data_IF_740456015572
#
_entry.id   IF_740456015572
#
_cell.length_a   1.000
_cell.length_b   1.000
_cell.length_c   1.000
_cell.angle_alpha   90.00
_cell.angle_beta   90.00
_cell.angle_gamma   90.00
#
_symmetry.space_group_name_H-M   'P 1'
#
loop_
_entity.id
_entity.type
_entity.pdbx_description
1 polymer ?
#
# COMPACT_ATOMS: atom_id res chain seq x y z
N UNK A 1 -7.10 -9.24 17.39
CA UNK A 1 -6.61 -8.45 17.36
C UNK A 1 -7.36 -7.26 18.12
N UNK A 2 -6.95 -6.40 18.81
CA UNK A 2 -7.48 -5.23 19.70
C UNK A 2 -6.99 -4.26 19.00
N UNK A 3 -8.57 -3.25 18.89
CA UNK A 3 -8.29 -1.48 18.55
C UNK A 3 -7.27 -1.02 19.34
N UNK A 4 -6.55 -0.28 18.89
CA UNK A 4 -5.42 0.57 19.60
C UNK A 4 -5.84 1.38 20.88
N UNK A 5 -7.47 2.08 20.53
CA UNK A 5 -8.21 2.54 21.55
C UNK A 5 -8.59 1.66 22.93
N UNK A 6 -9.09 0.05 22.60
CA UNK A 6 -9.60 -0.49 23.39
C UNK A 6 -8.97 -2.00 23.44
N UNK A 7 -7.69 -2.08 23.73
CA UNK A 7 -6.78 -3.28 24.37
C UNK A 7 -7.77 -4.56 24.50
N UNK A 8 -8.64 -4.52 25.30
CA UNK A 8 -9.31 -5.21 26.03
C UNK A 8 -10.93 -5.99 25.39
N UNK A 9 -10.98 -5.53 24.05
CA UNK A 9 -12.35 -5.81 23.19
C UNK A 9 -11.37 -6.71 22.42
N UNK A 10 -11.82 -7.94 22.07
CA UNK A 10 -11.48 -9.13 21.29
C UNK A 10 -12.87 -9.45 20.49
N UNK A 11 -12.55 -9.70 19.13
CA UNK A 11 -12.93 -9.63 17.39
C UNK A 11 -13.06 -11.03 17.83
N UNK A 12 -13.96 -11.66 17.27
CA UNK A 12 -14.03 -13.44 17.47
C UNK A 12 -15.43 -13.21 15.85
N UNK A 13 -14.77 -14.27 15.00
CA UNK A 13 -15.68 -15.19 14.14
C UNK A 13 -15.92 -16.63 15.15
N UNK A 14 -17.27 -16.72 14.83
CA UNK A 14 -17.49 -17.90 15.82
C UNK A 14 -18.33 -18.60 14.93
N UNK A 15 -18.41 -20.47 14.55
CA UNK A 15 -19.00 -21.01 13.94
C UNK A 15 -20.15 -21.57 14.85
N UNK A 16 -21.49 -21.27 14.79
CA UNK A 16 -22.30 -22.39 15.04
C UNK A 16 -22.76 -23.29 14.89
N UNK A 17 -23.26 -24.12 15.48
CA UNK A 17 -23.87 -25.20 15.48
C UNK A 17 -24.05 -25.78 14.58
N UNK A 18 -24.88 -25.23 13.59
CA UNK A 18 -25.46 -25.36 11.71
C UNK A 18 -24.46 -24.78 10.90
N UNK A 19 -22.84 -24.74 11.07
CA UNK A 19 -21.86 -24.59 10.78
C UNK A 19 -22.02 -23.23 9.83
N UNK A 20 -22.65 -22.18 10.15
CA UNK A 20 -23.14 -20.97 9.90
C UNK A 20 -21.41 -20.08 10.80
N UNK A 21 -20.91 -19.42 10.18
CA UNK A 21 -19.90 -17.90 10.89
C UNK A 21 -20.64 -17.15 10.85
N UNK A 22 -20.47 -16.17 12.45
CA UNK A 22 -21.13 -15.03 13.03
C UNK A 22 -19.93 -14.16 13.95
N UNK A 23 -20.14 -13.11 13.71
CA UNK A 23 -19.32 -11.90 14.30
C UNK A 23 -19.91 -11.79 15.62
N UNK A 24 -18.86 -11.72 16.49
CA UNK A 24 -19.12 -11.90 18.04
C UNK A 24 -18.33 -10.95 18.47
N UNK A 25 -18.59 -9.88 19.52
CA UNK A 25 -17.51 -9.27 20.60
C UNK A 25 -17.63 -9.71 22.00
N UNK A 26 -16.32 -9.61 22.59
CA UNK A 26 -16.25 -9.68 24.10
C UNK A 26 -15.18 -8.98 25.00
N UNK A 27 -15.04 -8.81 25.97
CA UNK A 27 -13.89 -8.18 26.75
C UNK A 27 -13.15 -9.29 27.06
N UNK A 28 -11.93 -9.35 27.05
CA UNK A 28 -10.51 -10.05 27.15
C UNK A 28 -10.92 -11.25 28.59
N UNK A 29 -11.44 -10.18 30.10
CA UNK A 29 -11.46 -10.62 31.53
C UNK A 29 -12.69 -11.43 31.43
N UNK A 30 -13.68 -11.36 30.64
CA UNK A 30 -15.15 -11.41 30.84
C UNK A 30 -16.20 -12.34 29.55
N UNK A 31 -14.87 -12.97 28.63
CA UNK A 31 -15.55 -13.80 26.88
C UNK A 31 -16.16 -15.03 27.46
N UNK A 32 -17.36 -14.69 28.03
CA UNK A 32 -18.14 -15.65 28.42
C UNK A 32 -19.38 -15.83 27.39
N UNK A 33 -20.19 -17.16 26.82
CA UNK A 33 -21.09 -16.71 25.74
C UNK A 33 -21.93 -15.97 26.59
N UNK A 34 -22.46 -15.98 27.82
CA UNK A 34 -23.61 -14.78 28.47
C UNK A 34 -23.16 -13.35 28.19
N UNK A 35 -21.83 -13.13 28.08
CA UNK A 35 -21.09 -11.80 27.57
C UNK A 35 -21.01 -11.31 26.74
N UNK A 36 -20.96 -12.07 25.34
CA UNK A 36 -20.84 -11.87 23.96
C UNK A 36 -21.90 -10.96 23.51
N UNK A 37 -21.11 -9.99 22.36
CA UNK A 37 -21.95 -9.54 21.80
C UNK A 37 -22.32 -9.62 20.09
N UNK A 38 -23.58 -9.14 20.01
CA UNK A 38 -23.37 -9.58 18.31
C UNK A 38 -23.17 -8.51 17.42
N UNK A 39 -22.10 -7.77 17.13
CA UNK A 39 -22.52 -6.17 16.61
C UNK A 39 -23.52 -6.52 15.21
N UNK A 40 -22.99 -7.17 14.66
CA UNK A 40 -23.56 -7.61 13.08
C UNK A 40 -24.77 -8.43 13.19
N UNK A 41 -25.88 -8.46 12.90
CA UNK A 41 -27.09 -8.69 13.08
C UNK A 41 -27.44 -10.42 12.39
N UNK A 42 -26.69 -10.49 11.40
CA UNK A 42 -27.20 -11.92 10.72
C UNK A 42 -25.85 -12.89 10.85
N UNK A 43 -25.86 -13.64 9.95
CA UNK A 43 -24.52 -14.67 9.47
C UNK A 43 -23.51 -13.90 8.44
N UNK A 44 -22.18 -14.20 8.55
CA UNK A 44 -20.85 -13.71 7.83
C UNK A 44 -20.68 -15.15 6.65
N UNK A 45 -19.91 -14.80 5.73
CA UNK A 45 -19.10 -15.65 5.19
C UNK A 45 -17.95 -16.30 5.95
N UNK A 46 -17.38 -16.97 5.76
CA UNK A 46 -16.04 -17.42 6.47
C UNK A 46 -15.10 -16.86 6.26
N UNK A 47 -13.92 -16.49 7.57
CA UNK A 47 -12.94 -16.20 7.28
C UNK A 47 -13.48 -14.14 6.58
N UNK A 48 -14.25 -13.86 6.33
CA UNK A 48 -14.48 -12.53 6.13
C UNK A 48 -14.57 -11.84 7.38
N UNK A 49 -14.27 -11.26 8.32
CA UNK A 49 -13.78 -10.83 9.33
C UNK A 49 -12.78 -10.07 9.37
N UNK A 50 -13.09 -8.51 9.09
CA UNK A 50 -11.22 -7.93 9.28
C UNK A 50 -11.73 -6.67 10.38
N UNK A 51 -10.54 -6.52 11.17
CA UNK A 51 -10.24 -5.34 11.90
C UNK A 51 -8.65 -4.98 11.89
N UNK A 52 -9.31 -3.20 11.40
CA UNK A 52 -7.85 -2.85 10.93
C UNK A 52 -8.09 -1.78 11.69
N UNK A 53 -8.09 -0.52 12.81
CA UNK A 53 -7.78 0.41 12.67
C UNK A 53 -9.53 0.71 13.85
N UNK A 54 -9.64 1.95 13.22
CA UNK A 54 -11.45 1.98 13.65
C UNK A 54 -12.33 0.83 12.94
N UNK A 55 -11.96 0.22 12.12
CA UNK A 55 -12.58 -0.02 11.30
C UNK A 55 -13.17 -1.40 10.92
N UNK A 56 -14.20 -2.01 11.26
CA UNK A 56 -14.62 -3.84 11.23
C UNK A 56 -15.65 -3.75 9.79
N UNK A 57 -14.66 -4.95 9.07
CA UNK A 57 -15.14 -5.19 7.48
C UNK A 57 -15.88 -6.68 7.74
N UNK A 58 -17.32 -6.96 7.26
CA UNK A 58 -17.64 -8.18 7.21
C UNK A 58 -18.26 -8.88 5.69
N UNK A 59 -18.08 -9.73 5.02
CA UNK A 59 -18.80 -10.02 4.07
C UNK A 59 -20.09 -11.03 4.20
N UNK A 60 -21.08 -10.91 3.58
CA UNK A 60 -22.47 -11.72 3.59
C UNK A 60 -22.86 -12.10 2.02
N UNK A 61 -22.27 -12.93 1.41
CA UNK A 61 -22.71 -13.64 0.11
C UNK A 61 -24.26 -14.05 0.32
N UNK A 62 -25.25 -13.15 -0.67
CA UNK A 62 -26.54 -13.24 -0.65
C UNK A 62 -27.17 -13.79 -2.39
N UNK A 63 -27.65 -15.23 -2.70
CA UNK A 63 -27.96 -14.53 -4.01
C UNK A 63 -26.72 -14.56 -4.79
N UNK A 64 -25.41 -15.52 -4.68
CA UNK A 64 -24.56 -15.78 -5.44
C UNK A 64 -23.65 -14.58 -5.39
N UNK A 65 -24.21 -13.83 -4.97
CA UNK A 65 -23.34 -12.13 -4.71
C UNK A 65 -23.04 -11.93 -3.95
N UNK A 66 -21.83 -11.27 -3.65
CA UNK A 66 -21.09 -10.72 -1.80
C UNK A 66 -21.76 -9.15 -1.72
N UNK A 67 -21.65 -8.53 -0.69
CA UNK A 67 -22.55 -8.01 0.11
C UNK A 67 -21.37 -7.53 1.04
N UNK A 68 -20.45 -6.02 1.35
CA UNK A 68 -19.56 -6.12 1.80
C UNK A 68 -20.34 -5.37 3.28
N UNK A 69 -19.82 -5.19 4.45
CA UNK A 69 -20.59 -4.27 5.25
C UNK A 69 -19.29 -3.47 5.91
N UNK A 70 -19.57 -2.67 6.68
CA UNK A 70 -18.20 -1.69 7.09
C UNK A 70 -18.83 -0.97 8.59
N UNK A 71 -18.46 -1.24 9.35
CA UNK A 71 -18.66 -0.29 10.95
C UNK A 71 -17.32 0.76 11.18
N UNK A 72 -17.75 1.76 11.39
CA UNK A 72 -16.43 2.87 11.58
C UNK A 72 -16.85 3.30 12.95
N UNK A 73 -15.59 3.33 13.42
CA UNK A 73 -15.86 3.05 15.25
C UNK A 73 -16.99 2.84 15.79
N UNK A 74 -17.39 1.45 15.44
CA UNK A 74 -18.27 0.83 16.29
C UNK A 74 -19.80 1.59 16.20
N UNK A 75 -19.93 2.13 14.92
CA UNK A 75 -21.37 2.04 14.59
C UNK A 75 -21.94 1.28 14.52
N UNK A 76 -23.34 1.28 14.03
CA UNK A 76 -23.99 0.28 12.92
C UNK A 76 -23.82 0.03 11.88
N UNK A 77 -23.30 -1.28 11.42
CA UNK A 77 -22.84 -2.10 10.07
C UNK A 77 -23.45 -1.13 8.67
N UNK A 78 -23.18 -1.02 8.37
CA UNK A 78 -23.64 -0.02 6.78
C UNK A 78 -22.98 -1.10 5.49
N UNK A 79 -23.86 -0.88 4.77
CA UNK A 79 -23.53 -1.58 3.43
C UNK A 79 -22.64 -1.15 2.71
N UNK A 80 -20.98 -1.07 2.20
CA UNK A 80 -20.42 -0.69 1.10
C UNK A 80 -20.92 -0.34 0.00
N UNK A 81 -20.85 1.25 -0.66
CA UNK A 81 -21.77 1.46 -2.19
C UNK A 81 -20.28 1.74 -3.12
N UNK A 82 -20.52 0.70 -4.00
CA UNK A 82 -19.43 1.26 -5.14
C UNK A 82 -20.41 2.10 -6.32
N UNK A 83 -19.88 2.55 -7.17
CA UNK A 83 -20.73 3.22 -8.48
C UNK A 83 -21.44 1.81 -8.66
N UNK A 84 -22.82 2.66 -9.22
CA UNK A 84 -23.94 1.73 -9.81
C UNK A 84 -23.31 0.87 -10.72
N UNK A 85 -22.26 1.81 -12.01
CA UNK A 85 -22.01 0.52 -12.70
C UNK A 85 -21.06 -0.75 -12.54
N UNK A 86 -20.42 -0.51 -11.28
CA UNK A 86 -19.68 -1.74 -10.55
C UNK A 86 -20.20 -3.02 -10.55
N UNK A 87 -20.19 -3.68 -10.85
CA UNK A 87 -20.41 -5.30 -10.32
C UNK A 87 -19.18 -5.84 -9.68
N UNK A 88 -19.01 -6.09 -8.44
CA UNK A 88 -17.92 -6.91 -7.49
C UNK A 88 -18.37 -8.60 -7.23
N UNK A 89 -17.11 -8.97 -7.77
CA UNK A 89 -17.29 -10.41 -7.68
C UNK A 89 -16.33 -10.49 -6.46
N UNK A 90 -15.28 -9.81 -6.38
CA UNK A 90 -14.02 -10.13 -5.08
C UNK A 90 -13.27 -8.71 -4.54
N UNK A 91 -13.14 -8.80 -3.45
CA UNK A 91 -12.58 -7.29 -2.62
C UNK A 91 -11.68 -8.02 -1.84
N UNK A 92 -10.70 -6.47 -1.58
CA UNK A 92 -9.10 -6.82 -0.64
C UNK A 92 -9.65 -5.89 -0.18
N UNK A 93 -9.46 -5.18 1.02
CA UNK A 93 -8.76 -4.10 1.81
C UNK A 93 -7.41 -3.64 1.54
N UNK A 94 -6.63 -2.59 1.15
CA UNK A 94 -5.79 -2.29 1.34
C UNK A 94 -4.92 -1.58 2.13
N UNK A 95 -5.63 -0.72 2.57
CA UNK A 95 -5.32 0.22 3.49
C UNK A 95 -6.48 1.02 4.12
N UNK A 96 -6.54 1.49 5.69
CA UNK A 96 -7.54 2.37 6.06
C UNK A 96 -6.52 3.40 6.70
N UNK A 97 -5.88 3.90 6.25
CA UNK A 97 -5.07 5.00 7.02
C UNK A 97 -5.60 6.14 6.21
N UNK A 98 -5.56 7.60 7.59
CA UNK A 98 -5.59 8.78 7.00
C UNK A 98 -7.68 8.97 6.96
N UNK A 99 -7.94 7.59 7.51
CA UNK A 99 -9.56 8.00 7.98
C UNK A 99 -10.35 7.77 6.95
N UNK A 100 -9.77 6.77 5.60
CA UNK A 100 -10.31 6.62 4.32
C UNK A 100 -10.02 4.91 4.39
N UNK A 101 -10.93 4.28 3.50
CA UNK A 101 -10.42 3.14 3.36
C UNK A 101 -9.94 3.03 1.51
N UNK A 102 -8.97 2.46 1.43
CA UNK A 102 -8.48 1.95 0.10
C UNK A 102 -8.80 0.43 0.06
N UNK A 103 -9.33 -0.07 -1.27
CA UNK A 103 -9.39 -1.21 -1.61
C UNK A 103 -9.54 -1.76 -2.93
N UNK A 104 -9.13 -3.01 -3.03
CA UNK A 104 -9.22 -3.47 -4.20
C UNK A 104 -10.46 -4.25 -4.84
N UNK A 105 -11.14 -4.11 -5.88
CA UNK A 105 -12.35 -4.92 -6.02
C UNK A 105 -12.08 -5.13 -7.57
N UNK A 106 -12.33 -6.76 -7.74
CA UNK A 106 -12.44 -7.45 -8.84
C UNK A 106 -13.82 -6.98 -9.33
N UNK A 107 -14.22 -6.98 -10.80
CA UNK A 107 -15.31 -7.33 -11.37
C UNK A 107 -15.73 -8.15 -11.98
N UNK A 108 -17.12 -8.22 -12.32
CA UNK A 108 -17.43 -9.73 -13.14
C UNK A 108 -16.62 -9.88 -14.52
N UNK A 109 -16.41 -8.80 -15.15
CA UNK A 109 -15.76 -8.67 -16.49
C UNK A 109 -14.50 -8.64 -16.26
N UNK A 110 -13.51 -8.87 -15.15
CA UNK A 110 -11.98 -9.02 -14.82
C UNK A 110 -11.75 -10.51 -14.47
N UNK A 111 -10.48 -10.73 -15.09
CA UNK A 111 -9.84 -11.73 -15.16
C UNK A 111 -8.84 -11.89 -14.30
N UNK A 112 -8.01 -10.74 -14.54
CA UNK A 112 -6.37 -11.06 -13.99
C UNK A 112 -6.08 -9.39 -13.64
N UNK A 113 -7.52 -8.37 -13.30
CA UNK A 113 -7.09 -7.20 -12.87
C UNK A 113 -8.09 -7.14 -11.80
N UNK A 114 -7.80 -5.99 -11.04
CA UNK A 114 -8.69 -5.45 -10.65
C UNK A 114 -9.11 -3.86 -10.35
N UNK A 115 -9.89 -3.23 -9.61
CA UNK A 115 -9.83 -1.48 -9.86
C UNK A 115 -10.07 -1.17 -8.37
N UNK A 116 -9.38 -0.16 -8.58
CA UNK A 116 -8.93 0.52 -6.72
C UNK A 116 -9.95 1.63 -6.75
N UNK A 117 -10.21 1.39 -5.36
CA UNK A 117 -11.43 2.21 -4.95
C UNK A 117 -11.33 3.25 -3.52
N UNK A 118 -11.48 4.30 -3.53
CA UNK A 118 -11.21 4.83 -2.15
C UNK A 118 -12.65 5.34 -1.67
N UNK A 119 -12.87 5.08 -0.32
CA UNK A 119 -13.68 5.63 0.77
C UNK A 119 -14.19 7.01 0.72
N UNK A 120 -14.89 7.24 1.29
CA UNK A 120 -15.35 8.25 2.47
C UNK A 120 -14.91 8.30 3.73
N UNK A 121 -14.79 8.97 4.80
CA UNK A 121 -14.58 8.57 6.08
C UNK A 121 -14.64 7.54 7.13
N UNK A 122 -16.02 7.29 6.47
CA UNK A 122 -17.06 6.05 7.31
C UNK A 122 -16.95 4.48 6.52
N UNK A 123 -15.99 4.53 5.16
CA UNK A 123 -15.86 3.26 4.71
C UNK A 123 -16.99 3.03 3.96
N UNK A 124 -17.95 3.85 3.47
CA UNK A 124 -19.54 3.48 3.20
C UNK A 124 -19.58 3.82 1.53
N UNK A 125 -19.05 5.00 1.21
CA UNK A 125 -19.33 5.42 0.27
C UNK A 125 -17.67 5.55 -0.84
N UNK A 126 -17.65 4.54 -1.93
CA UNK A 126 -16.55 4.56 -2.52
C UNK A 126 -16.50 5.39 -4.15
N UNK A 127 -15.31 5.78 -4.40
CA UNK A 127 -15.33 6.44 -6.05
C UNK A 127 -13.86 5.88 -6.28
N UNK A 128 -14.14 5.83 -7.62
CA UNK A 128 -12.60 4.94 -8.41
C UNK A 128 -11.15 5.53 -8.62
N UNK A 129 -10.66 5.08 -7.60
CA UNK A 129 -9.06 5.54 -7.40
C UNK A 129 -8.27 5.16 -9.22
N UNK A 130 -7.92 3.74 -9.18
CA UNK A 130 -7.17 3.51 -10.54
C UNK A 130 -7.97 2.37 -11.20
N UNK A 131 -8.05 2.04 -12.52
CA UNK A 131 -8.73 0.68 -13.15
C UNK A 131 -7.72 -0.39 -13.40
N UNK A 132 -7.72 -1.35 -13.78
CA UNK A 132 -6.69 -2.17 -14.27
C UNK A 132 -5.47 -2.61 -14.26
N UNK A 133 -5.65 -2.54 -12.16
CA UNK A 133 -4.30 -3.44 -11.78
C UNK A 133 -4.10 -4.52 -12.10
N UNK A 134 -2.68 -5.04 -12.40
CA UNK A 134 -2.57 -6.41 -12.81
C UNK A 134 -2.51 -7.01 -11.50
N UNK A 135 -3.42 -8.49 -11.74
CA UNK A 135 -3.36 -9.34 -10.33
C UNK A 135 -2.50 -10.32 -11.24
N UNK A 136 -1.99 -11.72 -10.05
CA UNK A 136 -1.73 -13.30 -10.61
C UNK A 136 -2.56 -13.78 -9.15
N UNK A 137 -2.87 -15.38 -9.39
CA UNK A 137 -2.43 -16.02 -8.24
C UNK A 137 -1.37 -17.09 -7.72
N UNK A 138 -1.09 -16.60 -6.66
CA UNK A 138 0.24 -17.21 -6.16
C UNK A 138 -0.08 -18.97 -5.88
N UNK A 139 0.91 -19.88 -6.04
CA UNK A 139 0.73 -21.52 -5.57
C UNK A 139 0.04 -21.77 -4.76
N UNK A 140 -0.70 -20.93 -3.78
CA UNK A 140 -1.67 -21.80 -2.71
C UNK A 140 -2.90 -21.01 -3.12
N UNK A 141 -3.19 -20.18 -4.50
CA UNK A 141 -4.56 -19.95 -5.07
C UNK A 141 -4.59 -18.47 -4.16
N UNK A 142 -4.18 -18.03 -3.44
CA UNK A 142 -4.24 -16.44 -3.17
C UNK A 142 -3.89 -15.76 -4.37
N UNK A 143 -4.74 -14.67 -3.66
CA UNK A 143 -4.34 -13.11 -5.12
C UNK A 143 -3.17 -12.28 -4.44
N UNK A 144 -2.65 -12.18 -5.39
CA UNK A 144 -1.68 -11.29 -5.65
C UNK A 144 -1.95 -10.20 -6.31
N UNK A 145 -2.19 -8.85 -5.90
CA UNK A 145 -2.39 -8.05 -6.54
C UNK A 145 -0.90 -6.97 -6.73
N UNK A 146 -0.49 -6.57 -7.97
CA UNK A 146 0.71 -5.52 -8.22
C UNK A 146 0.54 -4.29 -7.41
N UNK A 147 0.05 -4.21 -6.31
CA UNK A 147 -0.13 -2.59 -5.79
C UNK A 147 1.18 -2.85 -4.35
N UNK A 148 1.52 -2.17 -4.01
CA UNK A 148 2.80 -1.62 -3.17
C UNK A 148 2.57 -0.27 -1.96
N UNK A 149 2.51 -0.63 -0.79
CA UNK A 149 2.59 0.76 -0.06
C UNK A 149 3.37 0.59 0.20
N UNK A 150 4.64 2.30 0.14
CA UNK A 150 5.65 2.49 0.50
C UNK A 150 5.63 2.84 1.92
N UNK A 151 6.32 1.85 2.66
CA UNK A 151 6.55 1.64 4.08
C UNK A 151 6.77 3.34 4.47
N UNK A 152 6.43 3.73 5.68
CA UNK A 152 7.05 4.97 6.54
C UNK A 152 6.20 6.27 5.50
N UNK A 153 5.61 6.17 4.70
CA UNK A 153 4.84 6.97 3.89
C UNK A 153 3.84 6.57 3.51
N UNK A 154 2.58 7.36 4.33
CA UNK A 154 1.10 6.98 4.70
C UNK A 154 0.32 7.84 3.24
N UNK A 155 -0.23 6.78 2.17
CA UNK A 155 -1.37 7.41 1.22
C UNK A 155 0.09 6.84 -0.02
N UNK A 156 0.96 6.95 0.00
CA UNK A 156 1.94 6.60 -0.97
C UNK A 156 1.81 5.14 -1.59
N UNK A 157 1.77 4.97 -2.92
CA UNK A 157 1.53 3.68 -4.00
C UNK A 157 1.74 3.56 -4.88
N UNK A 158 2.41 2.16 -5.07
CA UNK A 158 3.09 1.92 -6.45
C UNK A 158 1.85 0.84 -7.13
N UNK A 159 1.48 1.41 -8.35
CA UNK A 159 0.74 0.18 -9.02
C UNK A 159 1.22 0.06 -9.98
N UNK A 160 1.05 -1.31 -11.32
CA UNK A 160 1.26 -1.89 -12.39
C UNK A 160 -0.19 -2.37 -12.77
N UNK A 161 -0.76 -1.45 -13.84
CA UNK A 161 -1.86 -1.03 -14.72
C UNK A 161 -1.14 -1.58 -15.26
N UNK A 162 -2.92 -2.27 -16.03
CA UNK A 162 -2.94 -3.01 -17.80
C UNK A 162 -3.46 -2.19 -18.27
N UNK A 163 -2.76 -1.80 -19.53
CA UNK A 163 -3.18 -0.39 -20.97
C UNK A 163 -3.00 -1.04 -21.96
N UNK A 164 -3.86 -1.66 -23.07
CA UNK A 164 -3.80 -2.43 -24.25
C UNK A 164 -2.86 -3.43 -24.09
N UNK A 165 -3.03 -4.56 -23.42
CA UNK A 165 -2.14 -5.39 -22.79
C UNK A 165 -0.66 -5.17 -22.65
N UNK A 166 -0.40 -3.65 -22.04
CA UNK A 166 0.68 -3.62 -22.06
C UNK A 166 1.30 -2.96 -20.35
N UNK A 167 1.79 -3.35 -19.45
CA UNK A 167 1.99 -3.24 -17.84
C UNK A 167 2.75 -1.89 -17.22
N UNK A 168 2.40 -1.08 -17.08
CA UNK A 168 3.55 0.10 -17.27
C UNK A 168 3.00 0.32 -15.30
N UNK A 169 4.06 1.05 -14.42
CA UNK A 169 3.97 1.60 -13.27
C UNK A 169 3.39 2.78 -13.21
N UNK A 170 2.61 2.83 -12.12
CA UNK A 170 2.13 4.47 -11.71
C UNK A 170 2.21 4.48 -10.16
N UNK A 171 2.70 5.94 -9.86
CA UNK A 171 2.87 6.07 -8.15
C UNK A 171 1.92 7.12 -8.05
N UNK A 172 1.43 7.63 -6.63
CA UNK A 172 0.51 8.17 -5.99
C UNK A 172 1.37 8.51 -4.19
N UNK A 173 0.84 9.65 -4.31
CA UNK A 173 1.12 10.40 -3.33
C UNK A 173 0.12 10.77 -1.62
N UNK A 174 -0.90 10.88 -2.81
CA UNK A 174 -2.31 11.06 -2.29
C UNK A 174 -3.37 10.28 -1.98
N UNK A 175 -2.97 8.94 -1.91
CA UNK A 175 -3.89 7.63 -1.73
C UNK A 175 -4.65 7.66 -2.66
N UNK A 176 -4.48 7.76 -4.11
CA UNK A 176 -4.94 7.15 -5.27
C UNK A 176 -5.91 8.38 -5.99
N UNK A 177 -5.85 9.39 -5.37
CA UNK A 177 -6.59 10.63 -6.35
C UNK A 177 -5.86 11.23 -7.69
N UNK A 178 -4.76 10.99 -7.62
CA UNK A 178 -4.28 11.52 -8.94
C UNK A 178 -2.49 10.45 -9.22
N UNK A 179 -2.65 9.71 -10.35
CA UNK A 179 -1.20 8.53 -10.97
C UNK A 179 -0.53 9.10 -11.68
N UNK A 180 0.85 9.12 -11.66
CA UNK A 180 1.42 9.67 -12.76
C UNK A 180 2.65 8.02 -12.55
N UNK A 181 2.93 8.35 -13.90
CA UNK A 181 4.58 7.21 -14.74
C UNK A 181 5.52 7.25 -13.83
N UNK A 182 6.32 6.57 -13.97
CA UNK A 182 7.78 6.82 -13.28
C UNK A 182 8.68 7.06 -13.86
N UNK A 183 9.82 8.22 -13.99
CA UNK A 183 10.38 8.76 -14.57
C UNK A 183 11.52 8.04 -14.63
N UNK A 184 12.00 7.56 -16.14
CA UNK A 184 13.14 6.68 -15.95
C UNK A 184 14.70 7.43 -15.65
N UNK A 185 15.70 7.34 -14.86
CA UNK A 185 17.18 8.14 -14.70
C UNK A 185 17.62 8.99 -15.84
N UNK A 186 18.08 9.84 -15.67
CA UNK A 186 18.67 10.21 -16.72
C UNK A 186 20.00 9.90 -17.03
N UNK A 187 20.75 9.21 -16.57
CA UNK A 187 21.59 8.41 -16.57
C UNK A 187 21.63 6.62 -16.11
N UNK A 188 22.28 6.17 -17.52
CA UNK A 188 22.85 4.80 -16.84
C UNK A 188 23.85 4.25 -15.61
N UNK A 189 23.72 2.98 -15.53
CA UNK A 189 25.25 2.40 -15.15
C UNK A 189 26.74 3.11 -15.38
N UNK A 190 26.57 3.33 -16.87
CA UNK A 190 28.08 3.53 -17.77
C UNK A 190 27.92 5.25 -17.00
N UNK A 191 26.66 6.01 -17.00
CA UNK A 191 26.74 7.80 -16.95
C UNK A 191 26.70 8.02 -18.37
N UNK A 192 26.12 6.95 -19.10
CA UNK A 192 25.58 7.74 -20.59
C UNK A 192 24.15 7.72 -20.28
N UNK A 193 23.48 9.50 -21.28
CA UNK A 193 22.51 9.43 -21.19
C UNK A 193 21.30 8.57 -21.46
N UNK A 194 20.25 8.41 -20.72
CA UNK A 194 18.80 7.64 -20.95
C UNK A 194 18.25 8.64 -21.60
N UNK A 195 17.74 8.12 -23.01
CA UNK A 195 16.91 8.61 -23.51
C UNK A 195 15.43 8.15 -23.38
N UNK A 196 14.85 8.42 -22.46
CA UNK A 196 13.27 7.92 -22.20
C UNK A 196 12.40 9.09 -21.64
N UNK A 197 11.45 9.17 -22.48
CA UNK A 197 10.39 10.47 -22.45
C UNK A 197 9.20 10.28 -22.49
N UNK A 198 8.81 10.62 -21.46
CA UNK A 198 7.00 10.07 -20.89
C UNK A 198 5.98 10.76 -22.25
N UNK A 199 5.16 10.23 -21.97
CA UNK A 199 4.43 8.74 -21.88
C UNK A 199 4.66 7.49 -22.45
N UNK A 200 5.73 7.39 -23.49
CA UNK A 200 5.85 6.18 -24.39
C UNK A 200 7.07 5.56 -24.19
N UNK A 201 7.93 5.94 -22.86
CA UNK A 201 8.69 5.63 -21.83
C UNK A 201 9.30 5.69 -20.51
N UNK A 202 9.42 4.67 -19.74
CA UNK A 202 9.24 5.08 -18.56
C UNK A 202 9.61 4.04 -17.37
N UNK A 203 9.91 4.20 -16.35
CA UNK A 203 10.44 3.19 -15.71
C UNK A 203 9.86 2.58 -15.14
N UNK A 204 9.71 1.06 -15.33
CA UNK A 204 8.66 0.09 -14.57
C UNK A 204 9.45 -1.06 -13.44
N UNK A 205 8.33 -1.40 -12.31
CA UNK A 205 8.75 -2.22 -10.84
C UNK A 205 8.38 -2.99 -11.34
N UNK A 206 8.84 -4.26 -10.76
CA UNK A 206 8.50 -5.46 -10.10
C UNK A 206 7.13 -5.02 -8.75
N UNK A 207 6.41 -4.83 -8.20
CA UNK A 207 5.72 -5.05 -7.50
C UNK A 207 5.55 -5.90 -6.37
N UNK A 208 5.21 -7.06 -6.86
CA UNK A 208 5.16 -8.21 -6.40
C UNK A 208 5.58 -8.52 -5.35
N UNK A 209 5.51 -8.70 -3.99
CA UNK A 209 6.14 -9.02 -2.91
C UNK A 209 5.70 -10.71 -2.90
N UNK A 210 6.74 -11.49 -2.96
CA UNK A 210 6.00 -12.93 -3.04
C UNK A 210 7.95 -13.19 -1.95
N UNK A 211 6.81 -14.18 -0.91
CA UNK A 211 7.68 -15.34 -0.16
C UNK A 211 8.79 -16.27 -0.73
N UNK A 212 8.36 -16.32 -2.09
CA UNK A 212 9.07 -17.25 -3.32
C UNK A 212 10.27 -16.65 -3.13
N UNK A 213 11.76 -16.90 -3.15
CA UNK A 213 13.30 -16.49 -3.16
C UNK A 213 13.34 -16.72 -4.51
N UNK A 214 12.46 -17.21 -5.14
CA UNK A 214 12.81 -17.99 -7.21
C UNK A 214 11.92 -16.64 -7.66
N UNK A 215 11.37 -15.14 -7.50
CA UNK A 215 10.83 -15.05 -8.31
C UNK A 215 11.31 -13.97 -8.79
N UNK A 216 11.21 -13.37 -10.08
CA UNK A 216 12.25 -12.53 -10.17
C UNK A 216 12.04 -11.08 -10.81
N UNK A 217 11.59 -10.71 -9.04
CA UNK A 217 11.24 -9.54 -8.80
C UNK A 217 11.69 -9.18 -7.27
N UNK A 218 11.90 -7.72 -7.14
CA UNK A 218 12.46 -7.48 -5.58
C UNK A 218 11.79 -6.27 -5.51
N UNK A 219 10.82 -5.45 -4.47
CA UNK A 219 10.66 -4.37 -3.85
C UNK A 219 11.10 -4.16 -2.67
N UNK A 220 11.66 -3.19 -1.80
CA UNK A 220 11.78 -3.18 -0.53
C UNK A 220 11.66 -1.46 0.07
N UNK A 221 10.92 -1.56 0.80
CA UNK A 221 11.16 0.47 1.40
C UNK A 221 10.74 -0.08 3.41
N UNK A 222 11.22 0.79 3.80
CA UNK A 222 10.92 0.33 5.31
C UNK A 222 10.95 1.79 6.27
N UNK A 223 9.96 1.73 7.04
CA UNK A 223 9.73 2.23 7.50
C UNK A 223 10.62 3.53 8.62
N UNK A 224 12.07 2.97 9.19
CA UNK A 224 12.87 3.21 9.52
C UNK A 224 14.01 4.25 8.59
N UNK A 225 13.49 4.10 7.73
CA UNK A 225 14.35 4.16 6.25
C UNK A 225 13.37 5.31 5.01
N UNK A 226 12.17 6.18 5.57
CA UNK A 226 11.27 6.84 4.83
C UNK A 226 12.27 7.28 3.34
N UNK A 227 11.59 7.24 2.40
CA UNK A 227 11.91 7.47 1.30
C UNK A 227 12.95 7.08 0.52
N UNK A 228 13.43 5.71 1.14
CA UNK A 228 14.16 4.78 0.62
C UNK A 228 13.34 3.78 -0.09
N UNK A 229 13.41 3.66 -1.41
CA UNK A 229 12.87 2.76 -2.27
C UNK A 229 13.60 1.55 -3.34
N UNK A 230 14.18 0.57 -2.64
CA UNK A 230 15.17 -0.43 -3.81
C UNK A 230 13.74 -0.99 -4.30
N UNK A 231 13.53 -1.58 -6.01
CA UNK A 231 13.46 -2.26 -6.87
C UNK A 231 13.75 -3.00 -8.36
N UNK A 232 13.79 -3.95 -8.68
CA UNK A 232 14.32 -4.81 -9.61
C UNK A 232 13.07 -3.71 -10.80
N UNK A 233 13.37 -3.79 -11.94
CA UNK A 233 12.42 -3.30 -13.54
C UNK A 233 13.16 -3.32 -14.21
N UNK A 234 12.45 -2.51 -15.14
CA UNK A 234 12.92 -1.69 -16.67
C UNK A 234 12.70 -0.83 -16.98
N UNK A 235 13.45 -0.01 -17.88
CA UNK A 235 13.28 1.11 -18.98
C UNK A 235 12.44 0.98 -19.92
N UNK A 236 11.38 1.21 -20.57
CA UNK A 236 11.20 1.12 -21.49
C UNK A 236 9.68 1.48 -21.99
N UNK A 237 8.73 0.67 -23.15
CA UNK A 237 7.46 1.16 -23.10
C UNK A 237 6.72 0.41 -21.87
N UNK A 238 6.92 -0.81 -21.43
CA UNK A 238 6.04 -1.87 -20.58
C UNK A 238 7.12 -1.96 -19.89
N UNK A 239 6.25 -3.08 -18.34
CA UNK A 239 7.01 -3.86 -17.62
C UNK A 239 7.55 -5.23 -18.41
N UNK A 240 8.51 -5.49 -18.46
CA UNK A 240 9.03 -6.59 -19.03
C UNK A 240 10.03 -7.79 -17.95
N UNK A 241 9.93 -8.83 -17.88
CA UNK A 241 10.56 -9.91 -17.50
C UNK A 241 11.89 -10.08 -18.17
N UNK A 242 12.37 -9.68 -19.39
CA UNK A 242 13.79 -9.53 -19.71
C UNK A 242 14.37 -8.04 -19.39
N UNK A 243 15.82 -8.23 -19.20
CA UNK A 243 16.51 -6.91 -19.22
C UNK A 243 16.48 -6.33 -17.78
N UNK A 244 15.89 -6.92 -16.93
CA UNK A 244 15.81 -6.48 -15.34
C UNK A 244 17.01 -5.96 -14.95
N UNK A 245 16.93 -4.78 -14.10
CA UNK A 245 17.99 -4.03 -13.37
C UNK A 245 17.86 -3.46 -12.11
N UNK A 246 18.19 -3.20 -11.28
CA UNK A 246 17.97 -2.94 -10.15
C UNK A 246 17.62 -1.28 -10.46
N UNK A 247 17.22 -0.61 -9.81
CA UNK A 247 16.65 0.23 -9.09
C UNK A 247 16.67 0.97 -7.82
N UNK A 248 16.95 2.38 -7.46
CA UNK A 248 16.76 3.13 -6.44
C UNK A 248 16.47 4.51 -6.27
N UNK A 249 15.51 4.47 -5.36
CA UNK A 249 15.04 5.92 -5.09
C UNK A 249 15.22 6.17 -3.92
N UNK A 250 15.77 7.64 -3.45
CA UNK A 250 16.24 8.42 -2.15
C UNK A 250 15.58 9.09 -1.76
N UNK A 251 14.39 9.31 -2.97
CA UNK A 251 13.48 10.58 -2.85
C UNK A 251 11.82 10.08 -2.77
N UNK A 252 11.36 9.24 -2.23
CA UNK A 252 10.56 8.53 -2.26
C UNK A 252 9.65 8.36 -4.05
N UNK A 253 10.63 7.91 -4.41
CA UNK A 253 10.16 7.85 -5.97
C UNK A 253 10.00 8.81 -6.70
N UNK A 254 10.19 10.13 -6.61
CA UNK A 254 10.35 11.24 -7.44
C UNK A 254 11.80 10.93 -8.28
N UNK A 255 13.03 11.09 -7.64
CA UNK A 255 14.15 10.17 -9.01
C UNK A 255 14.51 8.53 -8.76
N UNK A 256 15.02 8.62 -9.55
CA UNK A 256 15.80 7.02 -10.04
C UNK A 256 16.95 6.82 -10.31
N UNK A 257 17.54 6.14 -9.81
CA UNK A 257 18.97 5.66 -10.04
C UNK A 257 18.80 3.99 -10.41
N UNK A 258 20.04 3.76 -11.74
CA UNK A 258 20.34 2.44 -11.40
C UNK A 258 21.45 1.84 -10.94
N UNK A 259 20.87 0.67 -9.94
CA UNK A 259 22.68 0.16 -9.51
C UNK A 259 22.51 -0.98 -10.12
N UNK A 260 24.05 -1.45 -10.37
CA UNK A 260 23.99 -3.19 -10.84
C UNK A 260 23.86 -3.64 -12.14
N UNK A 261 24.64 -4.27 -12.29
CA UNK A 261 25.50 -5.27 -12.56
C UNK A 261 27.61 -5.11 -11.84
N UNK A 262 27.81 -4.59 -12.24
CA UNK A 262 29.35 -4.45 -12.09
C UNK A 262 30.05 -2.95 -11.92
N UNK A 263 29.62 -2.52 -11.44
CA UNK A 263 30.66 -1.15 -10.98
C UNK A 263 29.57 -0.22 -10.01
N UNK A 264 30.38 0.43 -9.43
CA UNK A 264 30.52 2.09 -8.61
C UNK A 264 29.49 2.95 -8.71
N UNK A 265 28.32 2.21 -7.97
CA UNK A 265 27.89 3.36 -7.11
C UNK A 265 28.73 4.06 -6.18
N UNK A 266 28.93 5.07 -6.33
CA UNK A 266 29.72 6.43 -5.69
C UNK A 266 28.85 6.50 -4.55
N UNK A 267 28.11 5.73 -3.59
CA UNK A 267 27.64 5.20 -1.99
C UNK A 267 27.36 3.69 -1.85
N UNK A 268 28.11 3.02 -2.55
CA UNK A 268 27.56 1.09 -2.84
C UNK A 268 28.91 0.70 -2.21
N UNK A 269 29.34 -0.38 -1.17
CA UNK A 269 30.43 -0.89 -0.92
C UNK A 269 29.92 -2.36 -1.05
N UNK A 270 30.70 -2.71 -2.26
CA UNK A 270 30.34 -4.79 -2.89
C UNK A 270 31.12 -5.07 -1.95
N UNK A 271 30.39 -6.17 -0.97
CA UNK A 271 31.17 -6.96 0.21
C UNK A 271 30.37 -8.57 -0.49
N UNK A 272 31.74 -9.24 -1.23
CA UNK A 272 31.46 -10.79 -1.42
C UNK A 272 31.82 -11.38 -0.12
N UNK A 273 30.65 -11.52 0.33
CA UNK A 273 30.38 -13.06 1.66
C UNK A 273 30.83 -14.70 1.20
N UNK A 274 30.91 -14.88 0.07
CA UNK A 274 31.02 -16.07 -0.37
C UNK A 274 32.05 -16.06 -1.31
N UNK A 275 32.69 -17.15 -2.18
CA UNK A 275 33.64 -17.67 -2.63
C UNK A 275 33.16 -17.86 -4.18
N UNK A 276 31.92 -18.65 -3.75
CA UNK A 276 30.93 -19.39 -4.87
C UNK A 276 29.57 -18.55 -4.73
N UNK A 277 28.56 -18.30 -6.23
CA UNK A 277 27.75 -17.95 -5.80
C UNK A 277 26.65 -18.91 -5.04
N UNK A 278 25.55 -17.98 -4.08
CA UNK A 278 24.45 -19.09 -3.07
C UNK A 278 23.34 -18.28 -3.48
N UNK A 279 22.25 -19.16 -3.89
CA UNK A 279 20.86 -19.19 -3.95
C UNK A 279 20.69 -18.55 -2.54
N UNK A 280 20.13 -17.14 -2.35
CA UNK A 280 19.91 -17.06 -1.25
C UNK A 280 18.35 -17.21 -1.23
N UNK A 281 18.18 -17.87 0.34
CA UNK A 281 16.69 -18.67 0.51
C UNK A 281 15.80 -18.11 1.29
N UNK A 282 16.73 -16.68 2.04
CA UNK A 282 16.20 -15.78 2.92
C UNK A 282 17.04 -15.09 3.67
N UNK A 283 16.88 -14.03 4.75
CA UNK A 283 17.53 -13.08 5.26
C UNK A 283 17.06 -12.89 6.82
N UNK A 284 17.68 -13.63 7.56
CA UNK A 284 16.80 -13.00 9.10
C UNK A 284 18.19 -12.43 9.59
N UNK A 285 16.67 -11.51 10.79
CA UNK A 285 17.32 -10.42 11.45
C UNK A 285 17.99 -10.80 12.68
N UNK A 286 18.64 -10.53 13.88
CA UNK A 286 18.44 -11.59 15.18
C UNK A 286 17.23 -10.48 15.85
N UNK A 287 16.66 -11.41 16.36
CA UNK A 287 15.52 -10.89 17.60
C UNK A 287 15.64 -9.72 18.20
N UNK A 288 15.03 -8.67 18.00
CA UNK A 288 15.58 -7.17 19.01
C UNK A 288 15.58 -6.22 18.62
N UNK A 289 15.86 -4.96 18.86
CA UNK A 289 15.02 -3.64 18.41
C UNK A 289 16.05 -3.16 17.23
N UNK A 290 17.45 -3.48 17.19
CA UNK A 290 18.35 -2.79 16.72
C UNK A 290 19.86 -3.68 16.68
N UNK A 291 19.48 -4.92 15.30
CA UNK A 291 21.00 -5.73 15.29
C UNK A 291 21.36 -5.24 13.98
N UNK A 292 22.51 -5.38 14.52
CA UNK A 292 23.89 -4.81 13.07
C UNK A 292 24.75 -6.41 12.80
N UNK A 293 23.40 -7.73 13.14
CA UNK A 293 23.64 -8.89 13.16
C UNK A 293 22.74 -9.51 11.73
N UNK A 294 22.73 -10.00 10.69
CA UNK A 294 22.05 -10.44 9.89
C UNK A 294 22.43 -12.19 9.10
N UNK A 295 21.85 -12.66 9.00
CA UNK A 295 22.36 -13.90 8.92
C UNK A 295 21.36 -14.44 7.54
N UNK A 296 22.13 -14.85 6.53
CA UNK A 296 21.79 -15.18 5.37
C UNK A 296 21.89 -16.58 5.14
N UNK A 297 20.88 -17.26 4.61
CA UNK A 297 20.89 -18.62 4.52
C UNK A 297 20.78 -18.87 2.67
N UNK A 298 21.11 -19.86 2.79
CA UNK A 298 20.69 -20.76 0.97
C UNK A 298 21.29 -21.62 1.04
N UNK A 299 21.57 -22.09 -0.62
CA UNK A 299 22.54 -23.43 -0.95
C UNK A 299 22.90 -22.87 -2.12
N UNK A 300 24.06 -23.97 -2.22
CA UNK A 300 24.52 -23.92 -3.31
C UNK A 300 23.66 -24.83 -4.67
N UNK A 301 24.18 -23.94 -5.61
CA UNK A 301 23.56 -24.80 -7.27
C UNK A 301 23.67 -26.47 -7.70
N UNK A 302 24.92 -26.65 -6.93
CA UNK A 302 25.56 -28.03 -7.56
C UNK A 302 25.84 -28.91 -6.35
N UNK A 303 25.19 -28.98 -5.17
CA UNK A 303 25.69 -28.92 -3.51
C UNK A 303 23.92 -28.89 -2.95
N UNK A 304 23.41 -30.16 -1.97
CA UNK A 304 23.01 -30.40 -1.42
C UNK A 304 23.25 -29.57 -0.13
N UNK A 305 23.54 -29.19 -0.07
CA UNK A 305 24.32 -27.92 1.21
C UNK A 305 24.11 -26.66 1.41
N UNK A 306 23.36 -26.57 2.54
CA UNK A 306 22.66 -25.14 3.20
C UNK A 306 23.96 -24.41 3.76
N UNK A 307 24.31 -22.87 3.45
CA UNK A 307 25.02 -22.28 3.92
C UNK A 307 24.23 -21.20 4.91
N UNK A 308 24.70 -20.82 6.35
CA UNK A 308 24.21 -20.38 7.18
C UNK A 308 25.62 -19.38 7.34
N UNK A 309 25.50 -17.73 7.08
CA UNK A 309 26.44 -16.58 6.79
C UNK A 309 25.81 -15.54 7.99
N UNK A 310 26.78 -15.19 8.84
CA UNK A 310 26.38 -14.09 9.83
C UNK A 310 27.20 -13.19 9.51
N UNK A 311 26.65 -12.14 8.82
CA UNK A 311 27.02 -10.67 8.29
C UNK A 311 27.21 -9.77 9.56
N UNK A 312 28.03 -9.42 10.54
CA UNK A 312 28.35 -8.58 11.51
C UNK A 312 28.38 -6.48 10.79
N UNK A 313 27.45 -6.31 11.27
CA UNK A 313 27.59 -4.07 10.73
C UNK A 313 28.15 -3.79 11.43
N UNK A 314 28.76 -4.14 12.72
CA UNK A 314 29.47 -3.55 14.11
C UNK A 314 30.34 -3.00 13.51
N UNK A 315 31.40 -3.07 12.86
CA UNK A 315 32.82 -2.19 12.22
C UNK A 315 32.20 -1.36 11.11
N UNK A 316 30.98 -1.39 10.74
CA UNK A 316 30.14 0.27 10.04
C UNK A 316 29.26 1.10 10.94
N UNK A 317 29.09 0.50 12.00
CA UNK A 317 27.66 0.97 12.52
C UNK A 317 28.28 1.03 13.91
N UNK A 318 29.15 1.92 14.45
CA UNK A 318 30.24 1.88 15.58
C UNK A 318 28.87 2.61 16.99
N UNK A 319 28.14 3.66 16.80
CA UNK A 319 27.16 3.92 17.75
C UNK A 319 25.65 4.31 17.08
N UNK A 320 24.86 4.54 18.17
CA UNK A 320 23.25 5.28 17.32
C UNK A 320 23.96 6.49 17.07
N UNK A 321 23.00 6.73 16.40
CA UNK A 321 22.34 8.22 15.94
C UNK A 321 21.94 8.81 16.70
N UNK A 322 22.79 10.31 16.63
CA UNK A 322 22.28 11.79 17.63
C UNK A 322 21.21 12.48 16.82
N UNK A 323 20.46 13.65 17.28
CA UNK A 323 19.85 14.54 16.52
C UNK A 323 20.63 15.26 15.45
N UNK A 324 21.59 15.33 15.60
CA UNK A 324 22.91 16.13 14.36
C UNK A 324 23.09 15.14 13.85
N UNK A 325 22.96 14.18 13.77
CA UNK A 325 23.08 13.07 12.73
C UNK A 325 22.39 13.13 11.38
N UNK A 326 20.99 13.56 12.06
CA UNK A 326 19.94 13.74 10.49
C UNK A 326 19.66 14.90 10.36
N UNK A 327 18.83 15.13 9.48
CA UNK A 327 18.96 16.58 8.92
C UNK A 327 17.04 16.32 8.22
N UNK A 328 16.18 17.45 8.58
CA UNK A 328 15.24 17.74 7.82
C UNK A 328 15.00 17.28 6.32
N UNK A 329 13.98 16.31 5.46
CA UNK A 329 13.62 16.27 4.23
C UNK A 329 12.11 16.22 4.37
N UNK A 330 12.04 17.11 3.63
CA UNK A 330 10.12 17.27 2.93
C UNK A 330 9.93 16.65 2.08
N UNK A 331 8.61 15.65 2.34
CA UNK A 331 7.81 15.07 1.07
C UNK A 331 7.61 15.77 0.25
N UNK A 332 7.74 15.52 -0.96
CA UNK A 332 7.18 16.26 -2.11
C UNK A 332 6.51 15.25 -3.29
N UNK A 333 5.88 16.26 -4.34
CA UNK A 333 5.46 15.06 -5.67
C UNK A 333 5.72 15.92 -6.62
N UNK A 334 6.65 15.63 -7.61
CA UNK A 334 7.56 17.29 -8.17
C UNK A 334 7.45 17.94 -8.06
N UNK A 335 7.98 18.31 -6.64
CA UNK A 335 8.55 19.66 -6.00
C UNK A 335 7.24 20.23 -5.46
N UNK A 336 6.19 20.09 -5.17
CA UNK A 336 4.98 20.29 -4.07
C UNK A 336 4.81 19.65 -3.46
N UNK A 337 5.12 20.54 -2.17
CA UNK A 337 5.79 19.98 -0.91
C UNK A 337 4.14 19.59 0.04
N UNK A 338 2.56 20.60 -0.47
CA UNK A 338 1.58 20.39 0.03
C UNK A 338 0.66 19.32 -0.52
N UNK A 339 0.96 18.42 0.16
CA UNK A 339 0.07 17.21 -0.20
C UNK A 339 -1.45 17.08 0.75
N UNK A 340 -2.11 16.78 -0.06
CA UNK A 340 -3.85 16.62 0.92
C UNK A 340 -3.72 17.59 1.96
N UNK A 341 -3.14 18.86 1.63
CA UNK A 341 -3.41 20.14 2.50
C UNK A 341 -2.31 19.74 3.65
N UNK A 342 -1.74 19.03 4.06
CA UNK A 342 -0.28 18.83 5.07
C UNK A 342 1.17 18.69 4.12
N UNK A 343 1.98 19.51 4.72
CA UNK A 343 3.94 19.48 4.39
C UNK A 343 3.67 18.35 5.28
N UNK A 344 4.49 17.19 5.03
CA UNK A 344 5.10 16.25 5.94
C UNK A 344 6.88 16.06 5.92
N UNK A 345 6.95 16.77 6.83
CA UNK A 345 8.66 16.91 7.03
C UNK A 345 9.21 15.26 7.92
N UNK A 346 10.60 14.89 7.45
CA UNK A 346 10.60 13.48 7.98
C UNK A 346 12.13 13.44 8.36
N UNK A 347 12.58 12.77 9.41
CA UNK A 347 13.93 12.73 9.62
C UNK A 347 14.49 11.93 9.22
N UNK A 348 15.64 12.32 7.85
CA UNK A 348 16.70 11.84 7.27
C UNK A 348 18.04 11.81 7.68
N UNK A 349 18.94 10.69 7.49
CA UNK A 349 20.29 10.32 8.51
C UNK A 349 21.14 11.00 7.12
N UNK A 350 21.95 11.83 7.45
CA UNK A 350 22.98 12.76 6.88
C UNK A 350 23.97 10.99 5.92
N UNK A 351 24.10 11.18 5.06
CA UNK A 351 24.92 10.41 3.91
C UNK A 351 26.35 9.87 4.38
N UNK A 352 26.82 10.94 4.71
CA UNK A 352 28.11 10.77 5.83
C UNK A 352 28.33 10.26 7.07
N UNK A 353 26.79 10.13 7.87
CA UNK A 353 27.01 9.71 9.11
C UNK A 353 26.84 8.55 9.14
N UNK A 354 27.66 7.45 9.81
CA UNK A 354 27.90 5.80 9.75
C UNK A 354 27.40 5.84 11.69
N UNK A 355 26.20 6.21 11.47
CA UNK A 355 25.24 5.46 13.07
C UNK A 355 23.81 4.69 12.69
N UNK A 356 23.28 3.58 13.85
CA UNK A 356 22.04 3.00 13.81
C UNK A 356 21.38 3.99 13.81
N UNK A 357 20.33 4.00 12.87
CA UNK A 357 18.57 4.61 13.08
C UNK A 357 18.34 4.11 14.07
N UNK A 358 17.71 4.45 15.63
CA UNK A 358 16.57 3.67 16.07
C UNK A 358 14.95 3.44 15.66
N UNK A 359 14.54 2.69 16.06
CA UNK A 359 13.22 2.74 16.09
C UNK A 359 12.27 3.88 15.50
N UNK A 360 12.92 5.25 16.33
CA UNK A 360 12.10 6.94 16.51
C UNK A 360 12.73 7.66 15.26
N UNK A 361 13.86 6.88 14.32
CA UNK A 361 14.24 7.85 13.30
C UNK A 361 13.57 8.39 12.02
N UNK A 362 12.43 7.82 11.45
CA UNK A 362 11.35 8.06 11.42
C UNK A 362 10.05 8.99 11.29
N UNK A 363 10.14 10.19 12.94
CA UNK A 363 9.35 10.95 13.42
C UNK A 363 8.99 12.10 12.12
N UNK A 364 7.49 11.94 12.25
CA UNK A 364 7.21 12.75 10.85
C UNK A 364 6.52 14.29 11.61
N UNK A 365 6.64 15.21 11.08
CA UNK A 365 6.02 16.15 11.82
C UNK A 365 5.39 16.94 10.37
N UNK A 366 4.32 17.51 10.32
CA UNK A 366 2.89 17.49 9.53
C UNK A 366 3.00 18.99 10.19
N UNK A 367 2.65 20.06 9.35
CA UNK A 367 2.28 21.12 9.23
C UNK A 367 0.84 21.37 8.76
N UNK A 368 0.01 22.31 8.47
CA UNK A 368 -1.05 22.66 7.49
C UNK A 368 -0.47 23.67 6.30
N UNK A 369 -0.79 22.84 5.35
CA UNK A 369 -1.01 24.29 3.98
C UNK A 369 -2.72 23.95 3.51
N UNK A 370 -2.12 24.79 2.73
CA UNK A 370 -3.70 25.47 1.83
C UNK A 370 -3.71 24.29 0.87
N UNK A 371 -5.00 23.83 0.98
CA UNK A 371 -5.80 22.90 -0.67
C UNK A 371 -5.74 23.44 -1.47
N UNK A 372 -5.02 22.80 -2.71
CA UNK A 372 -5.36 23.34 -4.53
C UNK A 372 -6.13 21.86 -4.97
N UNK A 373 -6.60 22.57 -5.71
CA UNK A 373 -7.76 21.73 -6.75
C UNK A 373 -6.50 19.95 -6.49
N UNK A 374 -6.21 20.17 -6.76
CA UNK A 374 -5.06 18.45 -6.83
C UNK A 374 -5.79 17.43 -5.60
N UNK A 375 -5.76 18.28 -4.83
CA UNK A 375 -6.40 17.71 -3.31
C UNK A 375 -7.82 17.05 -3.14
N UNK A 376 -8.16 17.83 -4.27
CA UNK A 376 -10.06 17.15 -3.96
C UNK A 376 -10.07 16.54 -5.16
N UNK A 377 -11.20 15.34 -5.30
CA UNK A 377 -11.64 14.81 -5.93
C UNK A 377 -13.19 14.77 -6.57
N UNK A 378 -13.52 14.26 -7.32
CA UNK A 378 -15.19 13.91 -7.33
C UNK A 378 -15.86 13.00 -6.19
N UNK A 379 -16.89 13.93 -5.61
CA UNK A 379 -17.67 13.11 -4.35
C UNK A 379 -18.44 11.67 -5.24
N UNK A 380 -18.56 10.50 -4.68
CA UNK A 380 -19.89 9.44 -4.94
C UNK A 380 -21.10 10.17 -5.97
N UNK A 381 -20.52 9.50 -6.85
CA UNK A 381 -22.30 9.92 -7.53
C UNK A 381 -21.72 11.13 -8.72
N UNK A 382 -20.39 11.77 -8.50
CA UNK A 382 -20.11 13.03 -9.39
C UNK A 382 -19.05 12.43 -10.43
N UNK A 383 -18.38 13.09 -11.42
CA UNK A 383 -17.70 13.17 -12.46
C UNK A 383 -17.32 14.16 -13.18
N UNK A 384 -15.80 14.19 -12.92
CA UNK A 384 -15.52 15.45 -13.51
C UNK A 384 -15.22 15.48 -15.32
N UNK A 385 -16.27 16.57 -15.40
CA UNK A 385 -16.15 17.31 -16.82
C UNK A 385 -14.97 17.69 -17.71
N UNK A 386 -14.87 17.75 -18.62
CA UNK A 386 -13.74 18.72 -19.41
C UNK A 386 -13.26 20.35 -18.77
N UNK A 387 -14.72 21.10 -18.13
CA UNK A 387 -14.45 22.32 -17.72
C UNK A 387 -13.37 21.93 -16.03
N UNK A 388 -13.32 20.76 -15.40
CA UNK A 388 -12.54 20.60 -14.12
C UNK A 388 -13.69 20.48 -13.51
N UNK A 389 -14.80 20.84 -13.49
CA UNK A 389 -15.95 20.78 -12.43
C UNK A 389 -16.84 18.98 -12.02
N UNK A 390 -16.91 19.02 -10.95
CA UNK A 390 -17.94 17.72 -10.60
C UNK A 390 -18.84 17.95 -10.42
N UNK A 391 -19.73 17.27 -11.30
CA UNK A 391 -21.10 17.10 -11.90
C UNK A 391 -21.95 15.85 -11.78
N UNK A 392 -22.90 15.81 -11.16
CA UNK A 392 -23.76 14.44 -11.02
C UNK A 392 -23.42 14.04 -11.65
N UNK A 393 -23.07 12.08 -11.87
CA UNK A 393 -22.78 11.27 -13.11
C UNK A 393 -24.82 10.93 -13.42
N UNK A 394 -24.83 10.40 -14.84
CA UNK A 394 -25.99 9.51 -15.06
C UNK A 394 -26.98 9.19 -14.05
N UNK A 395 -26.53 8.46 -14.08
CA UNK A 395 -27.09 6.96 -12.80
C UNK A 395 -27.59 7.77 -11.07
N UNK A 396 -26.72 9.23 -10.59
CA UNK A 396 -27.03 9.79 -9.94
C UNK A 396 -28.08 10.79 -9.39
N UNK A 397 -29.06 10.40 -8.15
CA UNK A 397 -29.33 11.76 -8.00
C UNK A 397 -29.39 12.46 -6.87
N UNK A 398 -28.61 13.31 -6.54
CA UNK A 398 -27.99 14.00 -5.10
C UNK A 398 -28.97 13.78 -4.44
N UNK A 399 -30.54 14.36 -4.76
CA UNK A 399 -31.17 13.64 -3.87
C UNK A 399 -32.06 12.56 -3.16
N UNK A 400 -31.32 12.02 -3.89
CA UNK A 400 -32.04 10.33 -3.42
C UNK A 400 -31.25 10.06 -1.82
N UNK A 401 -30.07 10.68 -1.90
CA UNK A 401 -29.28 10.07 -0.47
C UNK A 401 -29.71 10.52 0.83
N UNK A 402 -30.63 11.95 0.52
CA UNK A 402 -31.79 12.49 1.62
C UNK A 402 -32.93 11.61 2.30
N UNK A 403 -33.40 10.64 1.11
CA UNK A 403 -34.24 9.44 1.41
C UNK A 403 -33.76 8.68 3.23
N UNK A 404 -32.42 8.98 3.22
CA UNK A 404 -32.33 8.08 4.23
C UNK A 404 -31.93 8.79 5.80
N UNK A 405 -32.83 10.00 5.34
CA UNK A 405 -32.48 11.02 6.51
C UNK A 405 -33.46 10.83 7.65
N UNK A 406 -33.92 10.15 9.13
CA UNK A 406 -34.50 10.05 9.68
C UNK A 406 -35.37 11.56 10.21
N UNK A 407 -36.66 11.19 10.89
CA UNK A 407 -37.27 12.51 11.66
C UNK A 407 -36.00 13.40 12.41
N UNK A 408 -35.82 14.72 11.92
CA UNK A 408 -34.92 15.32 13.04
C UNK A 408 -33.65 15.29 12.34
N UNK A 409 -32.76 14.41 11.98
CA UNK A 409 -31.81 14.65 10.83
C UNK A 409 -31.75 15.79 10.19
N UNK A 410 -30.46 16.39 9.94
CA UNK A 410 -30.43 17.13 8.51
C UNK A 410 -29.22 16.82 7.54
N UNK A 411 -29.56 16.88 6.55
CA UNK A 411 -28.84 16.42 4.98
C UNK A 411 -28.03 17.28 4.47
N UNK A 412 -26.62 17.54 4.36
CA UNK A 412 -26.10 18.43 3.74
C UNK A 412 -25.79 18.02 2.42
N UNK A 413 -26.37 18.42 0.97
CA UNK A 413 -25.97 17.97 0.05
C UNK A 413 -25.10 18.24 -0.24
N UNK A 414 -24.04 17.08 -0.75
CA UNK A 414 -22.19 17.39 -1.52
C UNK A 414 -22.40 18.21 -2.33
N UNK A 415 -21.54 18.95 -2.31
CA UNK A 415 -20.83 20.08 -3.42
C UNK A 415 -20.38 19.54 -4.72
N UNK A 416 -20.45 18.11 -4.82
CA UNK A 416 -19.84 17.09 -5.85
C UNK A 416 -18.11 17.06 -5.49
N UNK A 417 -17.76 17.45 -4.63
CA UNK A 417 -16.03 17.21 -4.32
C UNK A 417 -15.85 16.86 -3.01
N UNK A 418 -14.64 15.98 -3.08
CA UNK A 418 -14.38 15.52 -1.47
C UNK A 418 -12.61 15.44 -1.24
N UNK A 419 -12.25 15.58 -0.48
CA UNK A 419 -10.85 15.85 0.14
C UNK A 419 -10.34 14.62 0.19
#
# INVERSE_FOLDING_TARGET
>A
MGSNKEPDLVHLEARTVDGHSQYLTCRMQNCTEANRNKPFPGYIDPDSLIVQDDYVFVQLTSGGRPHYYVSYRRNTFAQMKLPKYALPKDMHVISTDENQVFAAVQEWNQNDTYNLYISDTRGVYFTLALENVQSSRGPEGNVMIDLYEVAGIKGMFLANKKIDNQVKTFITYNKGRDWRLLQAPDTDLRGDPVHCLLPYCSLHLHLKVSENPYTSGIIASRDTAPSIIVASGNIGSELSDSDISMFVSSDAGNTWRQIFEEDEGRSWSKYSFTSIPLFVDGVLGEPGEETLIMTVFGHFSHRSEWQLVKVDYKSIFDRRCAEEDYRPWQLHSQGEACIMGAKRIYKKRKSERKCMQGKYAGAMESEPCVCTEADFDCDYGYERHSNGQCLPAFWFNPSSLSKDCSLGQSYLNSTGYRK
#
